data_IF_267339926037
#
_entry.id   IF_267339926037
#
_cell.length_a   1.000
_cell.length_b   1.000
_cell.length_c   1.000
_cell.angle_alpha   90.00
_cell.angle_beta   90.00
_cell.angle_gamma   90.00
#
_symmetry.space_group_name_H-M   'P 1'
#
loop_
_entity.id
_entity.type
_entity.pdbx_description
1 polymer ?
#
# COMPACT_ATOMS: atom_id res chain seq x y z
N UNK A 1 28.09 13.19 -9.00
CA UNK A 1 27.31 12.47 -10.06
C UNK A 1 26.20 11.86 -9.50
N UNK A 2 25.11 11.27 -10.57
CA UNK A 2 23.74 10.36 -10.10
C UNK A 2 23.91 9.21 -10.77
N UNK A 3 23.75 8.27 -10.13
CA UNK A 3 23.62 6.79 -10.37
C UNK A 3 21.74 6.41 -11.03
N UNK A 4 21.49 6.16 -12.53
CA UNK A 4 20.32 5.98 -12.52
C UNK A 4 19.94 4.83 -11.58
N UNK A 5 18.89 4.80 -10.99
CA UNK A 5 18.51 3.04 -10.10
C UNK A 5 17.98 2.48 -10.95
N UNK A 6 17.71 2.79 -12.12
CA UNK A 6 16.93 1.86 -13.21
C UNK A 6 17.91 1.12 -13.98
N UNK A 7 19.00 2.06 -14.29
CA UNK A 7 19.64 1.13 -15.56
C UNK A 7 21.54 1.15 -15.33
N UNK A 8 21.61 1.84 -14.49
CA UNK A 8 22.75 2.04 -13.77
C UNK A 8 23.90 3.16 -14.65
N UNK A 9 23.16 3.87 -15.22
CA UNK A 9 24.03 4.80 -16.17
C UNK A 9 24.26 5.68 -15.15
N UNK A 10 25.79 6.57 -15.40
CA UNK A 10 26.21 8.07 -14.77
C UNK A 10 25.58 9.03 -15.54
N UNK A 11 25.19 9.56 -14.59
CA UNK A 11 24.46 11.16 -15.41
C UNK A 11 25.08 12.16 -14.50
N UNK A 12 25.29 13.37 -15.39
CA UNK A 12 25.42 14.54 -14.20
C UNK A 12 24.35 15.34 -13.47
N UNK A 13 25.44 15.70 -12.51
CA UNK A 13 24.19 15.69 -11.12
C UNK A 13 23.31 16.87 -11.06
N UNK A 14 23.26 17.55 -12.16
CA UNK A 14 22.36 18.53 -12.57
C UNK A 14 21.20 17.81 -13.62
N UNK A 15 21.38 16.48 -14.09
CA UNK A 15 20.34 15.94 -15.04
C UNK A 15 19.24 15.57 -14.44
N UNK A 16 18.33 16.18 -15.14
CA UNK A 16 16.88 15.80 -14.53
C UNK A 16 16.15 14.19 -14.89
N UNK A 17 16.75 14.10 -16.15
CA UNK A 17 16.52 12.71 -16.78
C UNK A 17 17.96 11.81 -17.18
N UNK A 18 17.48 10.74 -17.02
CA UNK A 18 18.63 9.79 -17.41
C UNK A 18 19.08 9.44 -18.95
N UNK A 19 19.97 10.05 -19.86
CA UNK A 19 20.44 9.83 -20.99
C UNK A 19 20.04 8.48 -21.97
N UNK A 20 20.22 7.53 -20.79
CA UNK A 20 20.27 6.14 -21.62
C UNK A 20 19.17 5.64 -21.58
N UNK A 21 17.85 5.82 -20.69
CA UNK A 21 16.50 5.13 -20.48
C UNK A 21 15.41 6.09 -20.19
N UNK A 22 15.76 7.63 -20.65
CA UNK A 22 14.73 8.57 -20.01
C UNK A 22 13.79 8.44 -18.92
N UNK A 23 14.12 8.04 -18.61
CA UNK A 23 13.82 8.42 -16.75
C UNK A 23 13.74 9.26 -16.40
N UNK A 24 12.93 9.74 -15.45
CA UNK A 24 13.24 11.13 -14.42
C UNK A 24 14.10 10.33 -13.46
N UNK A 25 15.21 11.80 -13.39
CA UNK A 25 16.15 11.29 -12.25
C UNK A 25 15.91 12.20 -11.13
N UNK A 26 15.26 11.83 -9.66
CA UNK A 26 15.30 12.77 -8.77
C UNK A 26 16.25 13.29 -7.94
N UNK A 27 16.29 14.15 -8.89
CA UNK A 27 17.27 15.71 -9.16
C UNK A 27 17.44 16.46 -7.32
N UNK A 28 16.70 15.66 -6.25
CA UNK A 28 16.04 16.36 -5.14
C UNK A 28 16.94 15.20 -3.76
N UNK A 29 18.00 14.97 -4.48
CA UNK A 29 19.71 15.16 -3.32
C UNK A 29 20.13 15.88 -3.61
N UNK A 30 19.98 17.19 -2.79
CA UNK A 30 20.66 18.38 -2.37
C UNK A 30 20.25 18.65 -0.72
N UNK A 31 21.13 18.58 0.07
CA UNK A 31 21.16 17.99 1.50
C UNK A 31 20.59 16.76 2.45
N UNK A 32 21.36 15.79 2.69
CA UNK A 32 21.17 15.44 4.09
C UNK A 32 21.73 16.48 4.44
N UNK A 33 20.70 17.42 5.60
CA UNK A 33 21.51 18.37 6.47
C UNK A 33 20.71 19.68 7.07
N UNK A 34 19.61 19.93 7.73
CA UNK A 34 18.83 20.97 8.25
C UNK A 34 17.42 21.05 8.30
N UNK A 35 16.65 21.13 9.09
CA UNK A 35 15.54 21.35 9.49
C UNK A 35 15.27 22.47 9.70
N UNK A 36 14.28 23.27 8.70
CA UNK A 36 13.89 24.46 8.49
C UNK A 36 13.93 24.40 6.69
N UNK A 37 12.66 23.96 5.97
CA UNK A 37 11.73 24.26 5.41
C UNK A 37 10.04 24.25 5.20
N UNK A 38 9.74 25.03 5.59
CA UNK A 38 8.32 25.49 5.61
C UNK A 38 7.61 25.69 4.51
N UNK A 39 6.92 25.55 3.67
CA UNK A 39 5.93 26.38 2.95
C UNK A 39 6.36 26.00 1.49
N UNK A 40 5.59 25.32 0.47
CA UNK A 40 5.73 25.64 -0.61
C UNK A 40 4.62 24.92 -1.36
N UNK A 41 3.56 25.62 -1.01
CA UNK A 41 1.90 25.14 -1.92
C UNK A 41 2.21 24.92 -3.37
N UNK A 42 2.23 23.99 -3.84
CA UNK A 42 2.31 22.76 -5.08
C UNK A 42 1.02 22.34 -5.75
N UNK A 43 0.35 23.68 -5.71
CA UNK A 43 -0.94 23.30 -6.74
C UNK A 43 -0.17 23.37 -8.05
N UNK A 44 0.02 21.90 -8.62
CA UNK A 44 0.16 22.03 -10.38
C UNK A 44 -0.98 21.51 -10.80
N UNK A 45 -1.37 22.02 -11.34
CA UNK A 45 -2.14 21.50 -12.32
C UNK A 45 -2.91 20.34 -12.93
N UNK A 46 -3.89 19.78 -12.70
CA UNK A 46 -4.17 18.75 -13.32
C UNK A 46 -5.14 19.12 -14.74
N UNK A 47 -4.07 19.39 -15.84
CA UNK A 47 -4.79 19.78 -17.09
C UNK A 47 -5.17 18.38 -17.86
N UNK A 48 -6.33 17.80 -17.33
CA UNK A 48 -7.11 16.65 -17.80
C UNK A 48 -7.40 16.87 -19.06
N UNK A 49 -6.53 17.20 -20.55
CA UNK A 49 -6.89 17.36 -21.60
C UNK A 49 -6.43 15.83 -22.14
N UNK A 50 -7.57 15.00 -22.81
CA UNK A 50 -7.76 14.01 -23.63
C UNK A 50 -6.36 13.88 -24.14
N UNK A 51 -5.26 12.82 -23.37
CA UNK A 51 -3.77 12.81 -24.38
C UNK A 51 -4.19 11.41 -25.54
N UNK A 52 -5.05 10.56 -25.44
CA UNK A 52 -5.26 9.75 -26.59
C UNK A 52 -5.99 9.91 -27.32
N UNK A 53 -5.98 9.57 -28.92
CA UNK A 53 -6.87 9.81 -29.72
C UNK A 53 -8.29 9.13 -29.63
N UNK A 54 -9.70 9.33 -30.06
CA UNK A 54 -10.63 8.28 -29.79
C UNK A 54 -10.77 6.73 -29.96
N UNK A 55 -10.00 6.63 -30.66
CA UNK A 55 -9.84 5.27 -31.25
C UNK A 55 -8.82 3.97 -30.66
N UNK A 56 -7.65 5.22 -29.86
CA UNK A 56 -7.14 4.36 -28.99
C UNK A 56 -8.19 3.94 -27.70
N UNK A 57 -8.88 5.00 -27.17
CA UNK A 57 -9.49 4.94 -25.81
C UNK A 57 -10.83 3.49 -26.31
N UNK A 58 -11.58 3.26 -27.53
CA UNK A 58 -12.39 2.34 -27.95
C UNK A 58 -11.33 0.85 -28.06
N UNK A 59 -9.95 1.12 -28.13
CA UNK A 59 -8.68 -0.38 -27.47
C UNK A 59 -8.80 -0.32 -26.00
N UNK A 60 -8.74 0.43 -24.96
CA UNK A 60 -8.16 0.38 -23.70
C UNK A 60 -9.54 -0.02 -23.40
N UNK A 61 -11.03 -0.06 -23.62
CA UNK A 61 -12.41 -0.07 -22.75
C UNK A 61 -12.36 -1.21 -22.17
N UNK A 62 -12.53 -2.03 -23.13
CA UNK A 62 -12.57 -3.72 -22.69
C UNK A 62 -11.34 -4.47 -21.65
N UNK A 63 -10.14 -2.98 -22.30
CA UNK A 63 -9.04 -3.67 -21.06
C UNK A 63 -9.57 -2.97 -19.73
N UNK A 64 -9.70 -1.81 -19.33
CA UNK A 64 -10.02 -1.10 -18.10
C UNK A 64 -11.14 -1.46 -17.58
N UNK A 65 -12.33 -2.45 -18.12
CA UNK A 65 -13.34 -3.18 -17.51
C UNK A 65 -12.81 -4.23 -16.22
N UNK A 66 -11.77 -5.00 -17.60
CA UNK A 66 -11.42 -6.43 -16.84
C UNK A 66 -10.42 -6.25 -15.80
N UNK A 67 -10.05 -4.65 -15.76
CA UNK A 67 -9.11 -4.91 -14.55
C UNK A 67 -9.83 -4.47 -13.70
N UNK A 68 -10.66 -3.83 -13.28
CA UNK A 68 -11.43 -2.85 -12.85
C UNK A 68 -12.22 -4.30 -11.84
N UNK A 69 -12.76 -4.90 -12.92
CA UNK A 69 -13.86 -6.02 -12.36
C UNK A 69 -12.63 -7.33 -11.69
N UNK A 70 -11.51 -7.39 -12.02
CA UNK A 70 -10.43 -8.21 -11.34
C UNK A 70 -9.99 -7.57 -9.75
N UNK A 71 -10.00 -6.33 -9.86
CA UNK A 71 -9.35 -5.77 -8.45
C UNK A 71 -10.87 -5.39 -7.50
N UNK A 72 -12.10 -5.27 -8.35
CA UNK A 72 -13.47 -5.63 -7.29
C UNK A 72 -13.20 -6.81 -6.63
N UNK A 73 -13.32 -7.92 -7.64
CA UNK A 73 -13.63 -9.54 -6.69
C UNK A 73 -12.17 -9.76 -6.28
N UNK A 74 -10.82 -9.45 -6.42
CA UNK A 74 -9.91 -9.74 -5.92
C UNK A 74 -9.58 -8.56 -4.07
N UNK A 75 -9.79 -7.35 -4.52
CA UNK A 75 -10.47 -6.62 -3.11
C UNK A 75 -10.82 -7.67 -2.20
N UNK A 76 -12.88 -7.84 -2.89
CA UNK A 76 -13.12 -8.32 -1.71
C UNK A 76 -13.09 -9.23 -0.77
N UNK A 77 -11.74 -10.43 -1.40
CA UNK A 77 -11.52 -11.68 -0.95
C UNK A 77 -10.24 -11.05 0.19
N UNK A 78 -9.49 -9.89 -0.15
CA UNK A 78 -8.59 -9.44 0.37
C UNK A 78 -9.04 -8.72 1.70
N UNK A 79 -10.38 -8.04 1.52
CA UNK A 79 -10.93 -7.17 2.86
C UNK A 79 -11.55 -8.47 3.52
N UNK A 80 -12.39 -9.56 3.53
CA UNK A 80 -13.12 -10.45 3.52
C UNK A 80 -11.98 -10.30 4.79
N UNK A 81 -10.55 -11.92 3.86
CA UNK A 81 -9.43 -12.13 4.75
C UNK A 81 -8.88 -11.14 5.78
N UNK A 82 -8.83 -9.76 5.49
CA UNK A 82 -8.24 -8.96 6.37
C UNK A 82 -9.30 -8.65 7.46
N UNK A 83 -10.57 -8.67 7.79
CA UNK A 83 -11.77 -8.55 8.87
C UNK A 83 -11.39 -9.55 9.53
N UNK A 84 -11.21 -10.77 8.93
CA UNK A 84 -11.36 -12.31 9.64
C UNK A 84 -9.99 -12.27 10.34
N UNK A 85 -9.05 -11.86 9.66
CA UNK A 85 -7.91 -11.57 10.93
C UNK A 85 -7.84 -10.75 11.92
N UNK A 86 -8.47 -9.50 11.72
CA UNK A 86 -8.43 -8.57 12.91
C UNK A 86 -9.97 -9.12 13.88
N UNK A 87 -10.18 -9.74 13.47
CA UNK A 87 -11.57 -10.12 14.39
C UNK A 87 -10.89 -11.15 15.10
N UNK A 88 -9.91 -11.97 14.84
CA UNK A 88 -9.33 -12.74 15.59
C UNK A 88 -8.18 -12.28 16.88
N UNK A 89 -7.38 -11.04 16.24
CA UNK A 89 -6.63 -10.20 16.96
C UNK A 89 -7.56 -9.20 18.66
N UNK A 90 -8.63 -8.80 17.95
CA UNK A 90 -9.34 -8.57 18.76
C UNK A 90 -10.07 -9.21 19.77
N UNK A 91 -10.36 -10.77 19.38
CA UNK A 91 -10.61 -11.05 20.40
C UNK A 91 -9.64 -11.82 21.48
N UNK A 92 -8.40 -12.40 20.90
CA UNK A 92 -7.03 -12.41 21.74
C UNK A 92 -6.82 -11.01 22.68
N UNK A 93 -6.75 -9.93 21.98
CA UNK A 93 -6.50 -8.70 22.83
C UNK A 93 -7.95 -8.49 24.31
N UNK A 94 -9.18 -8.52 23.83
CA UNK A 94 -10.47 -8.71 24.74
C UNK A 94 -10.09 -9.51 25.53
N UNK A 95 -9.47 -10.99 25.59
CA UNK A 95 -9.37 -12.33 26.34
C UNK A 95 -7.89 -11.93 27.36
N UNK A 96 -6.69 -10.91 26.78
CA UNK A 96 -5.83 -10.45 27.39
C UNK A 96 -5.87 -9.43 28.37
N UNK A 97 -7.03 -8.54 28.18
CA UNK A 97 -7.86 -7.42 28.68
C UNK A 97 -8.25 -7.94 30.09
N UNK A 98 -9.28 -8.90 29.92
CA UNK A 98 -9.56 -9.31 31.08
C UNK A 98 -8.98 -10.01 31.99
N UNK A 99 -7.76 -10.64 31.32
CA UNK A 99 -6.52 -11.47 31.73
C UNK A 99 -5.97 -10.52 33.14
N UNK A 100 -5.48 -9.52 32.19
CA UNK A 100 -5.05 -8.15 33.32
C UNK A 100 -5.84 -7.58 34.40
N UNK A 101 -7.07 -7.67 33.99
CA UNK A 101 -8.44 -7.03 34.78
C UNK A 101 -8.39 -8.23 36.48
N UNK A 102 -8.49 -9.31 36.10
CA UNK A 102 -9.46 -10.20 36.77
C UNK A 102 -7.53 -11.19 37.46
N UNK A 103 -6.85 -11.13 36.93
CA UNK A 103 -5.54 -11.94 37.42
C UNK A 103 -5.73 -13.03 37.80
N UNK A 104 -6.70 -13.99 36.70
CA UNK A 104 -6.64 -14.84 36.34
C UNK A 104 -6.94 -16.04 35.38
N UNK A 105 -5.40 -16.81 35.05
CA UNK A 105 -5.14 -17.01 33.78
C UNK A 105 -6.13 -17.92 32.98
N UNK A 106 -6.96 -18.70 34.08
CA UNK A 106 -8.06 -19.57 33.56
C UNK A 106 -8.57 -18.67 32.14
N UNK A 107 -8.64 -17.96 32.29
CA UNK A 107 -9.47 -16.70 31.44
C UNK A 107 -9.00 -16.53 29.76
N UNK A 108 -7.70 -16.47 30.05
CA UNK A 108 -6.79 -16.83 28.74
C UNK A 108 -6.57 -18.20 28.50
N UNK A 109 -6.50 -19.12 28.91
CA UNK A 109 -6.79 -20.28 28.65
C UNK A 109 -7.94 -20.89 27.68
N UNK A 110 -9.24 -20.40 28.29
CA UNK A 110 -10.22 -20.30 27.66
C UNK A 110 -10.42 -19.70 26.51
N UNK A 111 -10.01 -17.84 26.63
CA UNK A 111 -9.97 -17.40 25.51
C UNK A 111 -9.10 -18.28 24.06
N UNK A 112 -7.90 -18.81 24.32
CA UNK A 112 -7.09 -19.20 23.70
C UNK A 112 -7.80 -20.75 22.76
N UNK A 113 -8.29 -21.41 23.70
CA UNK A 113 -9.39 -22.61 23.25
C UNK A 113 -10.30 -21.89 22.23
N UNK A 114 -11.14 -20.61 22.86
CA UNK A 114 -12.32 -20.56 21.65
C UNK A 114 -11.95 -20.15 20.51
N UNK A 115 -10.62 -19.51 20.68
CA UNK A 115 -9.62 -19.33 19.25
C UNK A 115 -9.53 -20.09 18.08
N UNK A 116 -9.04 -21.26 19.02
CA UNK A 116 -9.00 -22.25 18.51
C UNK A 116 -10.04 -23.30 17.75
N UNK A 117 -11.21 -23.17 18.40
CA UNK A 117 -12.03 -23.90 18.07
C UNK A 117 -12.78 -23.17 16.77
N UNK A 118 -12.61 -21.97 17.16
CA UNK A 118 -13.33 -20.58 15.49
C UNK A 118 -13.02 -21.03 14.20
N UNK A 119 -11.46 -20.93 14.69
CA UNK A 119 -10.35 -21.01 13.86
C UNK A 119 -10.83 -22.89 13.00
N UNK A 120 -10.83 -23.47 13.77
CA UNK A 120 -10.99 -24.64 13.13
C UNK A 120 -12.40 -25.04 12.46
N UNK A 121 -13.66 -24.72 12.88
CA UNK A 121 -14.80 -24.69 12.75
C UNK A 121 -14.83 -23.86 11.59
N UNK A 122 -14.05 -22.71 11.08
CA UNK A 122 -13.90 -21.89 9.81
C UNK A 122 -13.44 -22.70 8.87
N UNK A 123 -12.54 -23.51 8.93
CA UNK A 123 -11.47 -24.34 8.47
C UNK A 123 -10.37 -23.34 7.84
N UNK A 124 -9.97 -22.80 8.60
CA UNK A 124 -8.09 -22.06 8.62
C UNK A 124 -7.45 -23.02 8.66
#
# INVERSE_FOLDING_TARGET
>A
MILCTSCGTKNADDAHTCEKCGRKLQSRWSRAGGPDAANGNGTNGQNSDSLLPEEVWNLIEPVMHSIEEGIEEGSDKLVKTCAETWTYALLLLATAGVYIAAEDWRYLAGGVVLTAVLAWARGI
#
